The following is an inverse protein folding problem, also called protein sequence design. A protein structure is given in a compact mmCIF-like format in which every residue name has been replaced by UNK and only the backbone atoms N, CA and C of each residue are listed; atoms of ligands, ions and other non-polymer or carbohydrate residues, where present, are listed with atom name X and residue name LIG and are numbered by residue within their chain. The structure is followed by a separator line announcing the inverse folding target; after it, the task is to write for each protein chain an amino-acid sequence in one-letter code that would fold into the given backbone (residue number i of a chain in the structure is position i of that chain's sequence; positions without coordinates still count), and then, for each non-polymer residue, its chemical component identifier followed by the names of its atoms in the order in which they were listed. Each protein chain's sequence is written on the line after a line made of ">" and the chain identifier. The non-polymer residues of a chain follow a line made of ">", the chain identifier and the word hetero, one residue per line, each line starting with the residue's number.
data_IF_432349325880
#
_entry.id   IF_432349325880
#
_cell.length_a   1.000
_cell.length_b   1.000
_cell.length_c   1.000
_cell.angle_alpha   90.00
_cell.angle_beta   90.00
_cell.angle_gamma   90.00
#
_symmetry.space_group_name_H-M   'P 1'
#
loop_
_entity.id
_entity.type
_entity.pdbx_description
1 polymer ?
#
# COMPACT_ATOMS: atom_id res chain seq x y z
N UNK A 1 21.02 10.44 -6.46
CA UNK A 1 20.43 9.21 -6.81
C UNK A 1 18.94 9.57 -5.43
N UNK A 2 18.27 10.28 -5.57
CA UNK A 2 17.23 11.01 -4.09
C UNK A 2 16.17 11.44 -4.49
N UNK A 3 16.06 11.84 -5.58
CA UNK A 3 14.53 12.56 -5.44
C UNK A 3 13.24 11.89 -6.17
N UNK A 4 14.12 10.73 -7.22
CA UNK A 4 13.44 9.78 -7.67
C UNK A 4 12.64 8.91 -6.33
N UNK A 5 13.68 9.04 -5.47
CA UNK A 5 12.87 7.60 -4.25
C UNK A 5 11.94 8.03 -3.72
N UNK A 6 11.81 9.51 -3.31
CA UNK A 6 11.02 10.43 -2.50
C UNK A 6 9.73 10.48 -2.91
N UNK A 7 9.36 10.69 -4.52
CA UNK A 7 8.39 10.75 -4.91
C UNK A 7 7.58 9.10 -5.07
N UNK A 8 8.58 8.30 -5.11
CA UNK A 8 7.83 6.67 -5.17
C UNK A 8 7.75 6.82 -4.10
N UNK A 9 8.43 6.96 -2.43
CA UNK A 9 7.69 6.86 -1.15
C UNK A 9 6.48 7.58 -1.05
N UNK A 10 6.28 8.81 -1.48
CA UNK A 10 4.97 9.20 -1.51
C UNK A 10 3.88 8.85 -1.97
N UNK A 11 3.97 8.71 -3.49
CA UNK A 11 3.07 7.74 -4.14
C UNK A 11 2.58 5.98 -3.29
N UNK A 12 3.68 5.26 -3.01
CA UNK A 12 3.55 3.86 -2.71
C UNK A 12 2.35 4.03 -1.01
N UNK A 13 2.81 5.39 -0.19
CA UNK A 13 2.19 5.47 1.13
C UNK A 13 1.26 6.36 1.10
N UNK A 14 0.67 7.17 -0.20
CA UNK A 14 -0.40 8.20 -0.07
C UNK A 14 -1.39 7.84 0.51
N UNK A 15 -2.15 6.45 0.97
CA UNK A 15 -2.85 6.35 1.86
C UNK A 15 -2.53 6.31 3.29
N UNK A 16 -1.33 6.42 3.15
CA UNK A 16 -0.76 6.49 4.85
C UNK A 16 -1.12 7.84 5.09
N UNK A 17 -0.29 8.38 4.25
CA UNK A 17 -0.42 10.61 4.60
C UNK A 17 -1.63 10.63 4.29
N UNK A 18 -2.60 10.51 4.03
CA UNK A 18 -4.05 10.82 3.88
C UNK A 18 -4.67 10.31 5.19
N UNK A 19 -4.63 9.26 5.79
CA UNK A 19 -4.75 8.80 7.14
C UNK A 19 -4.14 9.10 8.22
N UNK A 20 -3.09 9.73 7.78
CA UNK A 20 -1.97 10.81 9.25
C UNK A 20 -2.61 12.24 9.08
N UNK A 21 -3.16 13.10 7.70
CA UNK A 21 -3.66 14.51 7.87
C UNK A 21 -4.79 14.01 8.04
N UNK A 22 -6.00 13.24 7.87
CA UNK A 22 -7.08 12.92 8.47
C UNK A 22 -7.02 12.95 9.88
N UNK A 23 -6.20 11.82 10.49
CA UNK A 23 -5.69 11.70 12.37
C UNK A 23 -5.90 13.59 12.85
N UNK A 24 -4.72 14.36 12.15
CA UNK A 24 -4.35 15.47 12.39
C UNK A 24 -5.65 16.65 12.15
N UNK A 25 -6.35 16.61 11.36
CA UNK A 25 -7.66 17.73 11.14
C UNK A 25 -8.54 16.37 12.66
N UNK A 26 -8.90 15.36 13.08
CA UNK A 26 -9.69 14.96 13.45
C UNK A 26 -9.36 15.47 15.24
N UNK A 27 -8.02 15.73 15.24
CA UNK A 27 -7.47 16.16 16.89
C UNK A 27 -7.45 17.88 16.62
N UNK A 28 -7.60 18.82 15.84
CA UNK A 28 -7.19 19.77 15.79
C UNK A 28 -9.05 20.48 15.71
N UNK A 29 -10.08 19.61 15.23
CA UNK A 29 -11.44 20.23 15.25
C UNK A 29 -11.97 19.98 17.05
N UNK A 30 -11.82 21.33 17.69
CA UNK A 30 -12.30 21.46 18.84
C UNK A 30 -13.91 20.93 19.26
N UNK A 31 -14.55 19.84 18.87
CA UNK A 31 -15.60 19.02 18.96
C UNK A 31 -16.18 19.47 20.48
N UNK A 32 -15.52 19.53 21.71
CA UNK A 32 -15.39 19.38 22.83
C UNK A 32 -16.66 20.96 23.08
N UNK A 33 -16.32 21.55 21.96
CA UNK A 33 -17.38 23.30 22.14
C UNK A 33 -19.06 23.19 21.74
N UNK A 34 -19.03 21.90 21.08
CA UNK A 34 -20.70 21.63 20.70
C UNK A 34 -21.02 20.79 22.32
N UNK A 35 -20.78 20.03 22.35
CA UNK A 35 -21.32 18.60 23.13
C UNK A 35 -19.73 17.86 23.44
N UNK A 36 -19.78 17.56 24.93
CA UNK A 36 -18.78 16.57 25.45
C UNK A 36 -18.61 15.15 24.68
N UNK A 37 -19.92 14.61 24.17
CA UNK A 37 -19.94 13.17 23.86
C UNK A 37 -19.10 12.89 22.34
N UNK A 38 -18.53 13.94 21.99
CA UNK A 38 -18.18 14.53 20.73
C UNK A 38 -16.82 13.79 20.97
N UNK A 39 -16.31 14.51 22.14
CA UNK A 39 -14.85 14.30 22.57
C UNK A 39 -14.38 12.59 22.51
N UNK A 40 -15.82 11.82 23.48
CA UNK A 40 -15.57 10.50 23.82
C UNK A 40 -15.29 9.91 22.78
N UNK A 41 -15.96 10.21 21.34
CA UNK A 41 -16.03 9.72 19.18
C UNK A 41 -14.46 10.08 18.86
N UNK A 42 -14.13 11.01 19.19
CA UNK A 42 -13.33 11.82 18.60
C UNK A 42 -11.77 11.27 18.81
N UNK A 43 -11.79 10.84 20.21
CA UNK A 43 -10.59 10.49 20.57
C UNK A 43 -10.05 8.98 20.27
N UNK A 44 -11.02 8.23 20.01
CA UNK A 44 -10.76 6.57 19.74
C UNK A 44 -10.83 6.43 18.54
N UNK A 45 -11.48 7.38 17.23
CA UNK A 45 -11.29 7.68 16.08
C UNK A 45 -9.92 8.22 15.31
N UNK A 46 -9.42 8.99 16.03
CA UNK A 46 -8.42 9.88 15.60
C UNK A 46 -7.38 9.17 15.87
N UNK A 47 -7.30 8.49 16.97
CA UNK A 47 -6.23 7.42 17.03
C UNK A 47 -6.22 5.75 16.62
N UNK A 48 -7.24 5.63 15.90
CA UNK A 48 -7.31 4.18 14.94
C UNK A 48 -6.88 4.88 14.11
N UNK A 49 -7.22 5.99 13.29
CA UNK A 49 -6.45 6.37 12.39
C UNK A 49 -5.15 6.67 12.25
N UNK A 50 -4.93 7.36 13.65
CA UNK A 50 -3.24 7.32 13.61
C UNK A 50 -2.44 6.04 13.84
N UNK A 51 -2.68 5.09 14.71
CA UNK A 51 -2.50 3.65 14.64
C UNK A 51 -2.68 3.08 13.19
N UNK A 52 -3.54 2.74 12.72
CA UNK A 52 -3.19 2.27 11.11
C UNK A 52 -1.99 3.14 10.47
N UNK A 53 -2.28 4.76 10.32
CA UNK A 53 -1.16 5.36 9.28
C UNK A 53 0.00 4.64 10.03
N UNK A 54 0.43 5.24 10.82
CA UNK A 54 1.93 4.26 11.54
C UNK A 54 2.36 3.23 11.38
N UNK A 55 1.26 1.88 11.44
CA UNK A 55 1.04 0.73 10.63
C UNK A 55 1.89 0.02 9.37
N UNK A 56 0.83 1.32 9.07
CA UNK A 56 1.08 0.70 7.36
C UNK A 56 2.37 2.02 7.13
N UNK A 57 3.54 2.64 7.27
CA UNK A 57 4.44 3.62 7.69
C UNK A 57 4.97 2.09 7.93
N UNK A 58 5.21 1.54 8.69
CA UNK A 58 6.43 0.73 9.29
C UNK A 58 6.25 -0.60 8.13
N UNK A 59 5.53 -0.47 7.46
CA UNK A 59 4.95 -1.27 6.36
C UNK A 59 6.27 -1.79 5.07
N UNK A 60 6.75 -0.17 4.95
CA UNK A 60 7.61 0.41 3.71
C UNK A 60 8.74 0.27 3.78
N UNK A 61 9.86 -0.96 4.40
CA UNK A 61 11.21 -1.26 4.26
C UNK A 61 10.69 -2.81 3.22
N UNK A 62 9.40 -3.50 3.69
CA UNK A 62 8.76 -4.61 2.80
C UNK A 62 8.40 -4.30 1.62
N UNK A 63 7.76 -3.22 1.35
CA UNK A 63 7.76 -2.16 0.23
C UNK A 63 8.67 -1.88 -0.79
N UNK A 64 9.81 -1.46 -0.72
CA UNK A 64 10.99 -1.11 -1.23
C UNK A 64 11.67 -2.17 -0.96
N UNK A 65 11.82 -3.26 -0.31
CA UNK A 65 12.13 -4.62 -1.03
C UNK A 65 11.54 -5.22 -2.05
N UNK A 66 10.61 -5.28 -2.07
CA UNK A 66 9.50 -6.07 -3.02
C UNK A 66 9.81 -5.47 -4.25
N UNK A 67 9.39 -3.74 -4.53
CA UNK A 67 9.75 -2.88 -5.62
C UNK A 67 11.42 -3.22 -5.74
N UNK A 68 12.61 -3.36 -5.32
CA UNK A 68 13.92 -3.74 -5.87
C UNK A 68 13.95 -4.95 -6.68
N UNK A 69 13.32 -6.27 -5.77
CA UNK A 69 13.30 -7.33 -6.44
C UNK A 69 12.50 -7.32 -7.98
N UNK A 70 11.44 -6.88 -7.89
CA UNK A 70 10.76 -6.93 -9.00
C UNK A 70 11.36 -6.04 -10.28
N UNK A 71 11.82 -4.95 -9.85
CA UNK A 71 12.31 -3.87 -11.01
C UNK A 71 13.76 -5.04 -11.56
N UNK A 72 14.97 -5.58 -10.69
CA UNK A 72 15.99 -6.15 -10.69
C UNK A 72 15.42 -7.44 -11.66
N UNK A 73 14.12 -8.03 -11.03
CA UNK A 73 13.73 -9.55 -12.06
C UNK A 73 13.63 -9.30 -13.37
N UNK A 74 13.43 -8.53 -13.69
CA UNK A 74 12.02 -7.37 -15.00
C UNK A 74 13.38 -6.82 -15.81
N UNK A 75 14.52 -6.05 -15.00
CA UNK A 75 15.09 -4.83 -15.45
C UNK A 75 15.55 -5.56 -17.11
N UNK A 76 16.44 -6.74 -17.34
CA UNK A 76 16.91 -7.79 -18.40
C UNK A 76 15.90 -8.25 -19.46
N UNK A 77 14.64 -8.81 -18.56
CA UNK A 77 13.73 -9.67 -19.62
C UNK A 77 12.30 -9.22 -18.90
N UNK A 78 11.31 -9.01 -19.69
CA UNK A 78 9.86 -8.77 -18.98
C UNK A 78 9.47 -10.22 -18.71
N UNK A 79 9.20 -10.31 -17.62
CA UNK A 79 8.80 -11.48 -16.52
C UNK A 79 7.32 -11.14 -16.04
N UNK A 80 6.50 -11.60 -17.04
CA UNK A 80 4.64 -11.85 -16.54
C UNK A 80 4.92 -12.50 -15.06
N UNK A 81 5.14 -13.69 -14.68
CA UNK A 81 5.00 -14.23 -13.71
C UNK A 81 5.27 -13.59 -12.54
N UNK A 82 6.16 -12.47 -11.95
CA UNK A 82 6.74 -12.47 -11.10
C UNK A 82 5.61 -10.99 -11.08
N UNK A 83 4.81 -10.73 -11.63
CA UNK A 83 4.07 -9.88 -11.62
C UNK A 83 2.71 -10.41 -10.98
N UNK A 84 2.07 -11.57 -11.25
CA UNK A 84 1.04 -12.28 -10.56
C UNK A 84 0.14 -12.05 -9.47
N UNK A 85 1.40 -12.18 -8.47
CA UNK A 85 1.25 -12.27 -7.00
C UNK A 85 0.65 -10.94 -6.67
N UNK A 86 1.45 -9.74 -7.17
CA UNK A 86 1.30 -8.39 -6.47
C UNK A 86 0.09 -7.56 -7.63
N UNK A 87 -0.21 -8.08 -8.75
CA UNK A 87 -1.81 -7.86 -9.12
C UNK A 87 -2.94 -8.31 -8.30
N UNK A 88 -3.06 -8.77 -7.76
CA UNK A 88 -4.01 -9.75 -6.76
C UNK A 88 -4.27 -8.72 -5.74
N UNK A 89 -3.49 -7.57 -4.73
CA UNK A 89 -3.69 -6.73 -3.62
C UNK A 89 -3.78 -5.49 -4.66
N UNK A 90 -4.72 -4.32 -3.99
CA UNK A 90 -4.75 -2.81 -4.31
C UNK A 90 -3.02 -2.19 -4.16
N UNK A 91 -2.54 -2.53 -2.93
CA UNK A 91 -1.62 -2.07 -2.73
C UNK A 91 -0.04 -2.73 -3.72
N UNK A 92 -0.49 -3.53 -3.84
CA UNK A 92 0.39 -4.50 -5.28
C UNK A 92 -0.12 -4.01 -6.84
N UNK A 93 -0.96 -3.57 -7.15
CA UNK A 93 -0.85 -3.01 -8.26
C UNK A 93 -0.40 -1.45 -8.00
N UNK A 94 -0.61 -0.86 -6.97
CA UNK A 94 0.47 0.44 -7.05
C UNK A 94 1.78 0.29 -7.45
N UNK A 95 2.48 -0.59 -6.76
CA UNK A 95 3.88 -1.58 -6.97
C UNK A 95 3.86 -1.48 -8.25
N UNK A 96 2.94 -2.43 -8.60
CA UNK A 96 3.58 -3.25 -10.02
C UNK A 96 3.53 -1.65 -11.28
N UNK A 97 2.66 -1.07 -10.94
CA UNK A 97 2.34 0.46 -11.63
C UNK A 97 3.60 1.12 -11.98
N UNK A 98 4.22 1.61 -10.44
CA UNK A 98 5.81 2.05 -10.10
C UNK A 98 6.96 1.14 -11.32
N UNK A 99 6.84 0.00 -10.55
CA UNK A 99 7.98 -0.68 -11.28
C UNK A 99 8.25 -0.86 -13.09
N UNK A 100 6.38 -1.03 -13.90
CA UNK A 100 6.37 -1.00 -14.69
C UNK A 100 7.09 0.38 -15.79
N UNK A 101 6.51 1.96 -14.83
CA UNK A 101 6.70 3.02 -15.46
C UNK A 101 8.61 3.52 -15.06
N UNK A 102 8.98 2.59 -13.87
CA UNK A 102 10.86 2.86 -14.24
C UNK A 102 11.14 1.86 -15.30
N UNK A 103 10.46 0.69 -15.19
CA UNK A 103 10.90 0.10 -16.68
C UNK A 103 10.52 0.56 -17.98
N UNK A 104 10.07 1.83 -18.73
CA UNK A 104 9.71 2.50 -19.50
C UNK A 104 8.59 1.62 -20.30
N UNK A 105 7.96 0.81 -19.47
CA UNK A 105 6.90 -0.01 -19.96
C UNK A 105 5.43 -0.09 -19.60
N UNK A 106 5.08 0.93 -18.91
CA UNK A 106 3.80 1.60 -18.79
C UNK A 106 2.26 0.64 -19.27
N UNK A 107 3.07 0.27 -20.92
CA UNK A 107 1.92 0.06 -21.58
C UNK A 107 1.31 -1.53 -21.46
N UNK A 108 2.60 -2.49 -20.97
CA UNK A 108 2.31 -3.69 -20.29
C UNK A 108 1.26 -3.90 -19.28
N UNK A 109 1.12 -2.76 -18.35
CA UNK A 109 0.38 -2.58 -17.25
C UNK A 109 -1.25 -3.33 -17.33
N UNK A 110 -1.77 -3.32 -19.12
CA UNK A 110 -2.96 -3.33 -19.33
C UNK A 110 -3.23 -4.92 -19.72
N UNK A 111 -2.24 -5.71 -20.11
CA UNK A 111 -1.51 -6.97 -20.45
C UNK A 111 -1.90 -8.04 -18.91
N UNK A 112 -1.49 -7.23 -17.82
CA UNK A 112 -1.64 -7.60 -16.35
C UNK A 112 -2.84 -7.36 -15.91
N UNK A 113 -3.90 -6.68 -15.38
CA UNK A 113 -5.18 -6.48 -15.38
C UNK A 113 -6.04 -7.75 -15.74
N UNK A 114 -5.45 -8.63 -16.53
CA UNK A 114 -6.31 -9.73 -16.27
C UNK A 114 -5.72 -11.01 -14.82
N UNK A 115 -4.76 -10.29 -14.35
CA UNK A 115 -4.91 -11.25 -12.81
C UNK A 115 -5.62 -10.22 -11.71
N UNK A 116 -6.15 -9.17 -12.10
CA UNK A 116 -6.87 -8.49 -11.55
C UNK A 116 -8.00 -8.92 -10.92
N UNK A 117 -7.91 -9.47 -9.05
CA UNK A 117 -9.42 -10.11 -8.58
C UNK A 117 -10.31 -8.95 -8.37
N UNK A 118 -11.85 -9.16 -8.48
CA UNK A 118 -12.71 -8.26 -8.41
C UNK A 118 -13.10 -7.43 -6.75
N UNK A 119 -13.20 -6.43 -6.75
CA UNK A 119 -13.54 -5.96 -5.24
C UNK A 119 -14.08 -6.65 -4.31
N UNK A 120 -15.17 -7.39 -4.60
CA UNK A 120 -15.73 -8.30 -4.16
C UNK A 120 -15.11 -9.36 -3.46
N UNK A 121 -14.33 -9.87 -4.61
CA UNK A 121 -13.37 -11.20 -4.31
C UNK A 121 -12.23 -10.59 -2.93
N UNK A 122 -12.10 -9.37 -3.01
CA UNK A 122 -10.80 -9.03 -2.62
C UNK A 122 -11.46 -8.88 -1.15
N UNK A 123 -12.51 -8.22 -0.83
CA UNK A 123 -13.13 -8.00 0.31
C UNK A 123 -13.82 -9.14 1.13
N UNK A 124 -13.67 -10.19 0.30
CA UNK A 124 -14.47 -11.54 0.88
C UNK A 124 -13.75 -12.43 1.39
N UNK A 125 -12.11 -11.98 0.53
CA UNK A 125 -10.53 -12.95 1.17
C UNK A 125 -9.88 -12.23 2.58
N UNK A 126 -10.37 -10.63 2.42
CA UNK A 126 -9.72 -9.98 3.62
C UNK A 126 -10.55 -9.86 4.84
N UNK A 127 -11.60 -10.11 4.86
CA UNK A 127 -12.52 -10.44 6.04
C UNK A 127 -12.41 -11.67 6.59
N UNK A 128 -12.05 -12.72 5.81
CA UNK A 128 -11.44 -14.00 6.56
C UNK A 128 -10.27 -13.65 7.12
N UNK A 129 -9.83 -14.47 8.64
CA UNK A 129 -8.56 -13.86 9.06
C UNK A 129 -7.95 -15.18 8.18
N UNK A 130 -6.85 -14.49 7.85
CA UNK A 130 -5.72 -15.13 6.97
C UNK A 130 -4.43 -15.48 8.02
N UNK A 131 -4.15 -16.79 8.26
CA UNK A 131 -3.36 -17.19 9.31
C UNK A 131 -1.81 -16.91 8.14
N UNK A 132 -1.36 -15.78 8.48
CA UNK A 132 -0.02 -15.37 7.60
C UNK A 132 1.40 -16.69 8.25
N UNK A 133 0.91 -17.40 7.39
CA UNK A 133 2.16 -17.98 7.50
C UNK A 133 3.47 -17.32 6.71
N UNK A 134 4.44 -16.94 7.04
CA UNK A 134 5.77 -16.48 6.56
C UNK A 134 6.52 -17.32 5.83
N UNK A 135 5.98 -17.32 4.20
CA UNK A 135 6.85 -18.09 3.91
C UNK A 135 8.12 -17.01 3.12
N UNK A 136 9.36 -17.23 3.55
CA UNK A 136 10.70 -16.84 3.14
C UNK A 136 10.87 -17.90 1.79
N UNK A 137 10.40 -17.05 0.86
CA UNK A 137 10.53 -17.49 -0.70
C UNK A 137 12.30 -17.13 -0.81
N UNK A 138 12.44 -18.34 -0.97
CA UNK A 138 14.03 -17.88 -1.50
C UNK A 138 14.40 -17.36 -2.11
N UNK A 139 13.73 -16.94 -3.21
CA UNK A 139 13.95 -16.11 -4.53
C UNK A 139 14.00 -14.88 -4.48
N UNK A 140 13.67 -14.23 -3.30
CA UNK A 140 13.64 -12.56 -2.73
C UNK A 140 14.75 -12.32 -1.62
N UNK A 141 15.44 -13.77 -0.71
CA UNK A 141 16.83 -13.52 0.13
C UNK A 141 17.95 -12.83 -1.16
#
# INVERSE_FOLDING_TARGET
>A
MTEIGAFRFLYLNAYSFLLLILSLIIFLIPLYMVHPLFLCIQIPLGFVCLKTSVKLFASWKDKKRKYAVLLAKNQKEFREDSFIMFMQAPCGRLLVKAVLSDLNIPQKYKDLEKYKKTFFQSVKEGCTPQKTEVYINKDYL
#
